data_IF_678533376631
#
_entry.id   IF_678533376631
#
_cell.length_a   1.000
_cell.length_b   1.000
_cell.length_c   1.000
_cell.angle_alpha   90.00
_cell.angle_beta   90.00
_cell.angle_gamma   90.00
#
_symmetry.space_group_name_H-M   'P 1'
#
loop_
_entity.id
_entity.type
_entity.pdbx_description
1 polymer ?
#
# COMPACT_ATOMS: atom_id res chain seq x y z
N UNK A 1 -2.78 -9.74 -8.05
CA UNK A 1 -3.99 -9.32 -7.68
C UNK A 1 -4.11 -9.30 -6.00
N UNK A 2 -2.87 -8.74 -5.43
CA UNK A 2 -2.76 -8.89 -4.11
C UNK A 2 -2.37 -7.73 -3.62
N UNK A 3 -2.78 -7.07 -2.71
CA UNK A 3 -2.30 -5.52 -1.98
C UNK A 3 -1.68 -5.52 -1.07
N UNK A 4 -0.70 -5.23 -0.77
CA UNK A 4 -0.06 -4.53 1.02
C UNK A 4 0.32 -3.45 0.80
N UNK A 5 -0.44 -3.01 2.24
CA UNK A 5 -0.53 -1.16 1.75
C UNK A 5 -0.25 -0.74 3.13
N UNK A 6 0.42 0.37 3.82
CA UNK A 6 0.82 0.85 4.96
C UNK A 6 -0.41 1.05 5.69
N UNK A 7 -1.75 1.19 6.13
CA UNK A 7 -2.61 1.35 6.81
C UNK A 7 -3.54 0.03 5.85
N UNK A 8 -4.95 -0.43 6.69
CA UNK A 8 -6.12 -1.11 6.56
C UNK A 8 -7.21 -0.11 5.53
N UNK A 9 -6.76 0.79 4.30
CA UNK A 9 -7.48 1.93 3.55
C UNK A 9 -8.07 0.89 2.49
N UNK A 10 -7.70 -0.24 1.74
CA UNK A 10 -8.49 -0.70 0.51
C UNK A 10 -9.51 -1.05 0.72
N UNK A 11 -9.62 -1.51 1.88
CA UNK A 11 -10.55 -3.05 1.81
C UNK A 11 -11.92 -2.82 0.89
N UNK A 12 -12.75 -1.56 0.88
CA UNK A 12 -13.72 -1.39 -0.07
C UNK A 12 -13.33 -1.51 -1.70
N UNK A 13 -12.06 -0.85 -2.32
CA UNK A 13 -11.25 -1.27 -3.21
C UNK A 13 -11.18 -2.37 -3.79
N UNK A 14 -10.47 -3.29 -2.70
CA UNK A 14 -10.24 -4.42 -3.05
C UNK A 14 -11.53 -5.30 -3.09
N UNK A 15 -12.84 -5.12 -2.35
CA UNK A 15 -13.75 -6.01 -2.80
C UNK A 15 -14.41 -5.71 -4.36
N UNK A 16 -14.48 -4.39 -4.18
CA UNK A 16 -15.08 -3.80 -5.83
C UNK A 16 -14.34 -4.64 -7.22
N UNK A 17 -12.64 -4.78 -7.02
CA UNK A 17 -12.13 -4.49 -7.84
C UNK A 17 -11.22 -6.20 -8.15
N UNK A 18 -11.86 -6.93 -7.06
CA UNK A 18 -11.59 -8.95 -6.98
C UNK A 18 -9.61 -9.00 -6.99
N UNK A 19 -9.46 -7.86 -5.34
CA UNK A 19 -8.06 -7.80 -5.00
C UNK A 19 -8.29 -8.18 -3.97
N UNK A 20 -7.39 -9.02 -2.95
CA UNK A 20 -7.19 -9.49 -1.93
C UNK A 20 -6.16 -8.58 -1.33
N UNK A 21 -6.77 -8.01 -0.28
CA UNK A 21 -5.32 -7.19 1.32
C UNK A 21 -4.66 -8.35 1.36
N UNK A 22 -3.66 -8.62 1.20
CA UNK A 22 -2.72 -9.75 2.40
C UNK A 22 -2.02 -9.08 3.25
N UNK A 23 -2.07 -7.86 3.86
CA UNK A 23 -1.73 -7.81 4.86
C UNK A 23 -1.23 -6.10 4.80
N UNK A 24 -0.98 -5.66 6.13
CA UNK A 24 -0.68 -4.04 6.33
C UNK A 24 0.27 -3.76 7.27
N UNK A 25 0.89 -2.66 7.23
CA UNK A 25 2.02 -2.21 8.03
C UNK A 25 1.70 -1.67 9.13
N UNK A 26 0.41 -0.91 9.27
CA UNK A 26 -0.07 -0.47 10.15
C UNK A 26 -1.55 -1.27 10.33
N UNK A 27 -1.93 -2.05 11.05
CA UNK A 27 -2.79 -2.43 11.58
C UNK A 27 -4.07 -1.38 12.47
N UNK A 28 -5.55 -1.51 12.01
CA UNK A 28 -6.31 -0.53 12.71
C UNK A 28 -6.25 -0.61 13.85
N UNK A 29 -5.58 -1.17 14.91
CA UNK A 29 -5.68 -0.98 16.46
C UNK A 29 -3.86 -0.50 16.57
N UNK A 30 -3.37 -0.04 15.71
CA UNK A 30 -1.80 0.57 15.56
C UNK A 30 -2.32 1.77 16.10
N UNK A 31 -1.73 2.90 16.83
CA UNK A 31 -2.01 4.21 16.46
C UNK A 31 -1.10 5.20 16.08
N UNK A 32 -1.11 5.86 14.97
CA UNK A 32 -0.03 7.05 14.16
C UNK A 32 1.54 7.16 15.20
N UNK A 33 0.78 6.78 16.52
CA UNK A 33 2.17 7.13 17.85
C UNK A 33 3.44 6.34 17.54
N UNK A 34 3.13 5.25 17.02
CA UNK A 34 4.49 4.04 17.29
C UNK A 34 4.76 3.04 16.39
N UNK A 35 5.64 2.65 15.94
CA UNK A 35 6.19 1.88 14.89
C UNK A 35 5.39 0.22 15.32
N UNK A 36 4.94 -0.39 14.81
CA UNK A 36 4.51 -1.56 14.83
C UNK A 36 5.89 -2.57 15.59
N UNK A 37 5.42 -3.64 16.29
CA UNK A 37 6.76 -4.41 17.11
C UNK A 37 7.59 -4.89 15.90
N UNK A 38 8.78 -5.07 15.93
CA UNK A 38 9.57 -5.85 15.00
C UNK A 38 9.15 -7.29 14.93
N UNK A 39 8.37 -8.03 15.54
CA UNK A 39 8.01 -9.64 15.13
C UNK A 39 6.67 -9.43 13.85
N UNK A 40 5.83 -7.94 14.13
CA UNK A 40 4.65 -7.60 13.18
C UNK A 40 5.50 -7.35 11.40
N UNK A 41 6.32 -6.46 11.48
CA UNK A 41 7.15 -6.44 10.20
C UNK A 41 7.70 -7.85 9.87
N UNK A 42 8.30 -8.61 10.43
CA UNK A 42 8.75 -9.91 10.68
C UNK A 42 8.15 -10.63 9.51
N UNK A 43 6.95 -10.60 10.08
CA UNK A 43 5.52 -11.51 9.71
C UNK A 43 4.88 -11.14 8.39
N UNK A 44 5.44 -9.86 8.30
CA UNK A 44 4.78 -9.20 7.30
C UNK A 44 5.45 -9.57 5.42
N UNK A 45 6.85 -9.44 6.21
CA UNK A 45 7.91 -9.77 5.49
C UNK A 45 8.16 -10.96 4.87
N UNK A 46 7.40 -12.01 5.90
CA UNK A 46 7.61 -12.95 5.18
C UNK A 46 6.39 -13.55 4.38
N UNK A 47 4.92 -12.71 4.82
CA UNK A 47 3.63 -13.08 4.33
C UNK A 47 4.06 -12.60 2.51
N UNK A 48 4.25 -11.30 2.37
CA UNK A 48 5.04 -10.77 1.11
C UNK A 48 5.70 -12.31 0.14
N UNK A 49 6.25 -12.41 0.63
CA UNK A 49 7.40 -13.49 0.05
C UNK A 49 7.04 -14.64 -0.36
N UNK A 50 6.10 -15.68 0.62
CA UNK A 50 4.94 -16.57 0.50
C UNK A 50 4.19 -16.41 -0.67
N UNK A 51 3.34 -15.46 -0.63
CA UNK A 51 2.27 -15.13 -1.32
C UNK A 51 3.05 -14.36 -2.30
N UNK A 52 4.17 -14.63 -2.68
CA UNK A 52 5.14 -13.62 -4.29
C UNK A 52 4.46 -12.84 -4.71
N UNK A 53 4.34 -11.60 -3.77
CA UNK A 53 4.07 -10.28 -3.91
C UNK A 53 5.07 -9.17 -4.34
N UNK A 54 4.62 -8.68 -5.93
CA UNK A 54 5.52 -8.32 -6.40
C UNK A 54 6.04 -6.69 -6.25
N UNK A 55 4.95 -6.17 -5.52
CA UNK A 55 5.19 -4.83 -5.31
C UNK A 55 4.45 -4.57 -3.90
N UNK A 56 4.84 -3.50 -2.61
CA UNK A 56 3.58 -2.67 -2.10
C UNK A 56 3.68 -1.19 -1.91
N UNK A 57 2.71 -1.24 -1.39
CA UNK A 57 2.03 0.56 -1.87
C UNK A 57 2.03 1.46 -0.27
N UNK A 58 2.45 2.34 -0.53
CA UNK A 58 3.13 3.47 0.45
C UNK A 58 1.66 4.16 0.68
N UNK A 59 1.32 5.39 1.47
CA UNK A 59 0.21 6.18 0.83
C UNK A 59 0.47 7.44 0.92
N UNK A 60 -0.51 8.45 0.54
CA UNK A 60 0.08 9.72 0.86
C UNK A 60 0.18 10.77 1.34
N UNK A 61 -0.22 10.18 3.11
CA UNK A 61 -0.31 10.88 3.79
C UNK A 61 0.04 10.40 5.00
N UNK A 62 1.08 9.67 4.78
CA UNK A 62 1.91 8.70 5.80
C UNK A 62 3.50 9.24 5.93
N UNK A 63 4.70 8.54 6.73
CA UNK A 63 5.48 8.77 6.22
C UNK A 63 6.37 7.60 5.93
N UNK A 64 7.10 7.10 4.76
CA UNK A 64 7.49 5.69 3.91
C UNK A 64 8.33 5.14 4.01
N UNK A 65 9.23 5.79 5.41
CA UNK A 65 9.99 4.54 6.12
C UNK A 65 10.09 3.52 6.14
N UNK A 66 9.13 3.02 7.10
CA UNK A 66 8.88 2.13 6.99
C UNK A 66 8.37 0.98 5.67
N UNK A 67 7.62 1.10 5.07
CA UNK A 67 7.35 0.77 4.02
C UNK A 67 8.57 0.56 2.97
N UNK A 68 9.25 1.72 3.21
CA UNK A 68 10.74 1.18 2.46
C UNK A 68 11.65 0.27 3.12
N UNK A 69 11.96 0.28 4.25
CA UNK A 69 12.14 -0.95 4.62
C UNK A 69 11.78 -2.49 5.20
N UNK A 70 10.40 -2.36 4.54
CA UNK A 70 9.20 -3.72 4.71
C UNK A 70 9.68 -4.03 2.94
N UNK A 71 10.05 -2.99 1.85
CA UNK A 71 10.28 -3.63 0.33
C UNK A 71 11.09 -3.95 -0.21
N UNK A 72 12.40 -2.97 1.09
CA UNK A 72 14.16 -3.84 1.24
C UNK A 72 14.33 -5.27 1.82
N UNK A 73 13.25 -5.52 3.36
CA UNK A 73 13.62 -6.27 3.27
C UNK A 73 12.77 -8.20 3.20
N UNK A 74 11.63 -7.64 1.93
CA UNK A 74 11.01 -8.65 1.58
C UNK A 74 11.47 -8.96 0.27
N UNK A 75 12.21 -8.16 -0.51
CA UNK A 75 13.08 -7.86 -1.74
C UNK A 75 11.55 -7.45 -3.32
N UNK A 76 11.33 -6.41 -2.29
CA UNK A 76 10.57 -6.11 -3.70
C UNK A 76 10.35 -4.51 -3.99
N UNK A 77 9.46 -4.49 -4.59
CA UNK A 77 9.64 -3.00 -4.78
C UNK A 77 8.07 -2.04 -4.07
N UNK A 78 8.78 -1.03 -3.80
CA UNK A 78 7.86 -0.39 -3.39
C UNK A 78 7.41 0.89 -4.09
N UNK A 79 6.04 0.86 -4.79
CA UNK A 79 5.00 1.44 -5.35
C UNK A 79 5.36 2.49 -5.38
N UNK A 80 5.11 4.00 -6.29
CA UNK A 80 4.68 5.65 -5.87
C UNK A 80 3.58 5.50 -4.81
N UNK A 81 3.42 5.95 -4.22
CA UNK A 81 2.63 6.44 -2.97
C UNK A 81 1.09 6.62 -3.50
N UNK A 82 0.13 6.02 -2.98
CA UNK A 82 -1.22 5.94 -3.38
C UNK A 82 -2.03 6.88 -2.61
N UNK A 83 -2.98 7.64 -3.85
CA UNK A 83 -3.78 8.88 -2.65
C UNK A 83 -4.92 7.59 -1.63
N UNK A 84 -5.23 8.15 -0.02
CA UNK A 84 -6.07 7.46 0.78
C UNK A 84 -6.82 8.75 1.28
N UNK A 85 -6.91 9.33 2.68
CA UNK A 85 -7.15 10.04 2.83
C UNK A 85 -7.30 11.52 3.12
N UNK A 86 -6.55 12.09 2.02
CA UNK A 86 -6.30 13.21 1.06
C UNK A 86 -6.06 13.17 -0.23
N UNK A 87 -6.85 13.94 -0.99
CA UNK A 87 -6.87 14.17 -2.54
C UNK A 87 -5.38 14.75 -2.87
N UNK A 88 -4.74 14.57 -3.45
CA UNK A 88 -3.64 15.76 -3.76
C UNK A 88 -4.00 16.59 -4.14
N UNK A 89 -2.46 17.83 -3.99
CA UNK A 89 -2.69 19.44 -4.35
C UNK A 89 -2.81 19.41 -5.67
N UNK A 90 -4.14 20.95 -5.40
CA UNK A 90 -4.83 21.42 -7.12
C UNK A 90 -3.68 21.48 -8.51
N UNK A 91 -3.83 20.47 -9.41
CA UNK A 91 -2.83 20.02 -10.13
C UNK A 91 -2.27 19.27 -10.11
N UNK A 92 -2.34 18.14 -9.18
CA UNK A 92 -1.30 16.75 -9.59
C UNK A 92 -2.38 15.71 -10.00
N UNK A 93 -1.81 14.44 -10.13
CA UNK A 93 -2.70 13.38 -10.49
C UNK A 93 -3.54 13.17 -9.66
N UNK A 94 -4.10 13.20 -8.53
CA UNK A 94 -5.28 12.93 -7.71
C UNK A 94 -5.99 14.08 -7.11
N UNK A 95 -5.77 15.18 -7.89
CA UNK A 95 -6.19 16.86 -7.34
C UNK A 95 -8.20 16.43 -7.33
N UNK A 96 -8.35 15.12 -7.94
CA UNK A 96 -10.29 15.44 -7.81
C UNK A 96 -10.21 13.61 -7.28
N UNK A 97 -11.46 13.57 -6.88
CA UNK A 97 -11.18 11.83 -6.36
C UNK A 97 -11.92 11.12 -7.93
N UNK A 98 -11.72 11.44 -8.90
CA UNK A 98 -11.72 10.42 -10.21
C UNK A 98 -10.69 10.31 -10.65
N UNK A 99 -9.53 11.59 -10.41
CA UNK A 99 -8.11 10.98 -11.06
C UNK A 99 -7.67 10.59 -9.65
N UNK A 100 -7.45 10.66 -8.68
CA UNK A 100 -7.23 9.55 -7.66
C UNK A 100 -7.40 8.16 -8.00
N UNK A 101 -8.65 7.78 -8.00
CA UNK A 101 -8.84 6.41 -8.81
C UNK A 101 -8.11 5.87 -8.99
N UNK A 102 -8.35 6.78 -10.65
CA UNK A 102 -7.30 6.44 -11.86
C UNK A 102 -6.01 6.33 -11.56
N UNK A 103 -5.27 7.37 -11.15
CA UNK A 103 -4.11 7.26 -10.72
C UNK A 103 -3.65 6.21 -9.69
N UNK A 104 -4.77 5.99 -8.76
CA UNK A 104 -4.63 4.27 -7.79
C UNK A 104 -4.32 3.29 -8.82
N UNK A 105 -5.45 3.08 -9.48
CA UNK A 105 -5.97 1.75 -10.03
C UNK A 105 -4.14 1.98 -11.29
N UNK A 106 -3.96 2.93 -12.17
CA UNK A 106 -3.11 2.78 -12.85
C UNK A 106 -1.72 2.38 -11.83
N UNK A 107 -1.35 2.55 -10.99
CA UNK A 107 -0.30 2.57 -10.35
C UNK A 107 -0.56 1.05 -9.67
N UNK A 108 -1.79 0.63 -9.15
CA UNK A 108 -1.74 -0.44 -8.75
C UNK A 108 -1.39 -1.97 -9.65
N UNK A 109 -2.29 -1.87 -10.83
CA UNK A 109 -1.66 -2.40 -11.74
C UNK A 109 -0.79 -2.30 -12.57
N UNK A 110 0.00 -1.68 -12.88
CA UNK A 110 1.44 -1.27 -13.06
C UNK A 110 2.28 -2.06 -11.91
N UNK A 111 2.16 -1.53 -10.88
CA UNK A 111 3.31 -2.33 -10.38
C UNK A 111 2.79 -3.47 -9.60
N UNK A 112 1.64 -4.15 -10.21
CA UNK A 112 1.63 -6.01 -9.82
C UNK A 112 1.56 -6.48 -10.91
N UNK A 113 2.46 -5.92 -11.88
CA UNK A 113 2.57 -6.78 -13.66
C UNK A 113 1.59 -6.53 -14.64
N UNK A 114 0.04 -5.94 -14.49
CA UNK A 114 -0.14 -5.73 -15.37
C UNK A 114 -0.22 -5.13 -16.69
N UNK A 115 -0.72 -5.44 -17.58
CA UNK A 115 -0.96 -4.33 -19.11
C UNK A 115 -1.70 -3.47 -19.25
#
# INVERSE_FOLDING_TARGET
RKLVTTHDTFGYYANAYDFVVVGTALNSLSTEGGDPPASEIAALVSEIQEQEVPAIFAENVSNNDLMQTIADEAGVTLAPPLYTDALGEPGSEGDTYIAMLTYNTDTIVTALGGE
#
